data_IF_952163118976
#
_entry.id   IF_952163118976
#
_cell.length_a   1.000
_cell.length_b   1.000
_cell.length_c   1.000
_cell.angle_alpha   90.00
_cell.angle_beta   90.00
_cell.angle_gamma   90.00
#
_symmetry.space_group_name_H-M   'P 1'
#
loop_
_entity.id
_entity.type
_entity.pdbx_description
1 polymer ?
#
# COMPACT_ATOMS: atom_id res chain seq x y z
N UNK A 1 -14.63 13.79 -6.77
CA UNK A 1 -14.73 13.90 -5.57
C UNK A 1 -14.06 13.20 -5.08
N UNK A 2 -13.34 13.70 -3.67
CA UNK A 2 -12.42 12.75 -2.80
C UNK A 2 -13.08 11.98 -1.91
N UNK A 3 -12.36 11.03 -2.15
CA UNK A 3 -13.26 9.81 -1.18
C UNK A 3 -12.33 9.41 0.01
N UNK A 4 -12.92 9.07 1.20
CA UNK A 4 -12.24 8.71 2.51
C UNK A 4 -11.46 7.29 1.78
N UNK A 5 -10.07 6.58 2.54
CA UNK A 5 -9.76 5.67 2.29
C UNK A 5 -9.31 4.84 3.57
N UNK A 6 -8.88 3.59 3.86
CA UNK A 6 -8.54 3.13 4.98
C UNK A 6 -7.12 3.46 5.15
N UNK A 7 -6.57 3.49 4.30
CA UNK A 7 -5.48 4.22 3.91
C UNK A 7 -4.98 5.81 3.94
N UNK A 8 -5.08 6.04 5.29
CA UNK A 8 -5.50 7.33 5.40
C UNK A 8 -4.13 8.33 5.78
N UNK A 9 -2.79 7.76 5.77
CA UNK A 9 -1.45 8.52 5.23
C UNK A 9 -1.26 8.85 4.02
N UNK A 10 -2.27 8.23 3.42
CA UNK A 10 -1.90 8.52 1.74
C UNK A 10 -3.05 8.77 0.86
N UNK A 11 -4.22 9.54 2.21
CA UNK A 11 -5.29 10.07 1.74
C UNK A 11 -5.04 12.05 1.18
N UNK A 12 -4.30 12.10 0.42
CA UNK A 12 -3.92 13.29 0.32
C UNK A 12 -4.46 14.04 -1.18
N UNK A 13 -5.24 15.10 -0.83
CA UNK A 13 -5.97 15.49 -2.50
C UNK A 13 -4.80 16.14 -3.31
N UNK A 14 -4.05 16.83 -2.04
CA UNK A 14 -2.67 17.95 -2.83
C UNK A 14 -1.54 17.43 -2.24
N UNK A 15 -0.56 16.71 -3.08
CA UNK A 15 0.54 16.14 -2.23
C UNK A 15 1.77 17.34 -2.28
N UNK A 16 2.37 17.90 -1.24
CA UNK A 16 3.11 19.26 -0.72
C UNK A 16 4.69 18.70 -1.90
N UNK A 17 4.65 17.64 -2.26
CA UNK A 17 5.65 17.30 -2.34
C UNK A 17 5.43 16.94 -4.29
N UNK A 18 4.43 16.95 -5.10
CA UNK A 18 3.75 16.64 -6.01
C UNK A 18 5.23 16.81 -7.05
N UNK A 19 6.04 17.98 -7.26
CA UNK A 19 6.75 18.28 -8.22
C UNK A 19 8.03 16.84 -7.88
N UNK A 20 8.60 16.86 -7.24
CA UNK A 20 9.38 15.97 -6.47
C UNK A 20 8.84 14.44 -6.99
N UNK A 21 8.07 14.10 -6.57
CA UNK A 21 7.22 12.69 -6.74
C UNK A 21 7.33 12.74 -8.54
N UNK A 22 6.99 13.49 -9.29
CA UNK A 22 6.81 13.61 -10.64
C UNK A 22 8.10 13.29 -11.16
N UNK A 23 8.96 13.80 -10.83
CA UNK A 23 10.47 14.03 -11.18
C UNK A 23 11.46 12.82 -10.36
N UNK A 24 11.55 12.01 -9.42
CA UNK A 24 11.63 10.88 -9.26
C UNK A 24 11.00 9.97 -10.33
N UNK A 25 9.71 9.62 -11.01
CA UNK A 25 9.23 8.32 -11.32
C UNK A 25 9.50 8.68 -12.87
N UNK A 26 9.92 9.90 -13.01
CA UNK A 26 10.87 10.21 -14.68
C UNK A 26 12.74 9.64 -14.78
N UNK A 27 13.06 10.03 -13.74
CA UNK A 27 14.23 9.99 -13.55
C UNK A 27 14.44 8.20 -13.58
N UNK A 28 13.67 6.86 -12.75
CA UNK A 28 13.43 6.33 -12.33
C UNK A 28 13.04 5.11 -13.58
N UNK A 29 12.22 5.66 -14.37
CA UNK A 29 11.92 5.24 -15.60
C UNK A 29 10.19 4.39 -15.09
N UNK A 30 9.83 4.83 -13.95
CA UNK A 30 8.73 3.81 -13.13
C UNK A 30 7.64 4.97 -13.34
N UNK A 31 6.43 3.99 -12.16
CA UNK A 31 5.06 4.31 -13.06
C UNK A 31 4.31 4.46 -11.24
N UNK A 32 3.49 4.71 -11.49
CA UNK A 32 1.83 4.61 -10.52
C UNK A 32 0.85 3.33 -10.82
N UNK A 33 0.36 3.29 -9.95
CA UNK A 33 -0.85 2.14 -9.69
C UNK A 33 -1.90 2.88 -8.66
N UNK A 34 -2.90 2.19 -9.00
CA UNK A 34 -4.41 2.03 -7.90
C UNK A 34 -4.96 0.97 -7.15
N UNK A 35 -4.89 0.63 -5.97
CA UNK A 35 -5.16 -0.57 -5.95
C UNK A 35 -6.58 0.27 -5.53
N UNK A 36 -7.91 -1.27 -4.73
CA UNK A 36 -8.52 -1.18 -4.34
C UNK A 36 -8.65 -1.38 -2.61
N UNK A 37 -9.63 -0.95 -1.92
CA UNK A 37 -9.86 -0.33 -0.36
C UNK A 37 -9.69 -2.62 0.22
N UNK A 38 -10.37 -3.25 -0.56
CA UNK A 38 -10.30 -4.58 -0.71
C UNK A 38 -9.00 -4.95 -0.97
N UNK A 39 -8.07 -4.80 -1.36
CA UNK A 39 -7.11 -5.11 -1.68
C UNK A 39 -5.94 -4.98 -0.57
N UNK A 40 -6.23 -3.58 -0.40
CA UNK A 40 -5.15 -3.12 1.46
C UNK A 40 -5.64 -4.19 2.40
N UNK A 41 -7.35 -4.28 2.81
CA UNK A 41 -7.44 -5.38 4.03
C UNK A 41 -6.66 -6.66 3.38
N UNK A 42 -7.06 -7.20 2.00
CA UNK A 42 -5.95 -8.53 1.69
C UNK A 42 -4.94 -8.32 2.23
N UNK A 43 -4.02 -7.50 1.49
CA UNK A 43 -2.78 -6.97 1.68
C UNK A 43 -2.51 -7.23 3.33
N UNK A 44 -3.16 -6.56 4.10
CA UNK A 44 -3.22 -6.27 5.63
C UNK A 44 -3.12 -7.42 6.43
N UNK A 45 -3.88 -8.43 6.30
CA UNK A 45 -4.04 -9.53 6.54
C UNK A 45 -3.21 -10.53 6.11
N UNK A 46 -2.60 -10.70 4.80
CA UNK A 46 -1.88 -11.23 4.46
C UNK A 46 -0.21 -11.77 5.25
N UNK A 47 0.29 -9.96 5.05
CA UNK A 47 1.23 -9.90 6.10
C UNK A 47 1.31 -10.02 6.92
N UNK A 48 -0.01 -9.93 8.32
CA UNK A 48 -0.05 -9.81 9.77
C UNK A 48 0.03 -11.86 9.31
N UNK A 49 -0.23 -12.59 8.91
CA UNK A 49 -0.17 -13.61 8.84
C UNK A 49 0.90 -14.42 8.34
N UNK A 50 1.68 -13.41 8.05
CA UNK A 50 3.33 -13.60 7.25
C UNK A 50 3.98 -13.29 9.01
N UNK A 51 3.24 -12.71 9.97
CA UNK A 51 4.17 -12.20 11.03
C UNK A 51 4.72 -10.63 10.93
N UNK A 52 4.32 -10.07 9.87
CA UNK A 52 4.36 -8.87 9.35
C UNK A 52 3.33 -7.64 9.50
N UNK A 53 3.26 -7.12 10.79
CA UNK A 53 1.68 -6.38 11.72
C UNK A 53 2.39 -4.83 11.35
N UNK A 54 1.18 -4.60 10.25
CA UNK A 54 1.51 -3.40 9.66
C UNK A 54 0.15 -2.36 9.43
N UNK A 55 0.25 -1.16 9.28
CA UNK A 55 -1.19 -0.24 9.75
C UNK A 55 -1.55 -0.50 7.93
N UNK A 56 -2.85 0.14 7.36
CA UNK A 56 -3.43 -0.17 6.00
C UNK A 56 -2.75 0.71 5.21
N UNK A 57 -2.03 2.07 5.66
CA UNK A 57 -1.39 2.67 4.52
C UNK A 57 -0.08 1.82 4.11
N UNK A 58 0.53 1.47 4.94
CA UNK A 58 1.60 0.27 5.00
C UNK A 58 1.18 -0.92 3.95
N UNK A 59 0.48 -1.34 4.01
CA UNK A 59 -0.29 -2.47 3.58
C UNK A 59 -0.80 -2.14 1.89
N UNK A 60 -1.32 -0.38 1.82
CA UNK A 60 -1.12 -0.43 0.36
C UNK A 60 -0.20 -0.57 -1.04
N UNK A 61 1.37 -0.64 -0.11
CA UNK A 61 2.52 -0.84 -1.13
C UNK A 61 2.79 -2.30 -1.36
N UNK A 62 2.23 -3.01 -0.67
CA UNK A 62 2.01 -4.81 -0.38
C UNK A 62 0.89 -5.10 -1.47
N UNK A 63 -0.20 -4.35 -1.59
CA UNK A 63 -1.48 -4.37 -2.11
C UNK A 63 -0.91 -4.16 -3.55
N UNK A 64 -0.41 -3.35 -4.09
CA UNK A 64 0.04 -2.68 -5.11
C UNK A 64 0.97 -3.61 -5.69
N UNK A 65 2.07 -3.64 -5.35
CA UNK A 65 2.98 -5.22 -5.34
C UNK A 65 2.41 -6.39 -6.06
N UNK A 66 1.52 -6.84 -5.38
CA UNK A 66 0.79 -8.49 -5.48
C UNK A 66 0.06 -7.79 -7.02
N UNK A 67 -0.66 -6.67 -7.37
CA UNK A 67 -1.66 -6.63 -8.45
C UNK A 67 -0.16 -6.16 -9.84
N UNK A 68 0.80 -5.62 -9.67
CA UNK A 68 1.44 -5.29 -10.57
C UNK A 68 2.78 -7.07 -10.84
N UNK A 69 2.66 -7.42 -9.85
CA UNK A 69 3.37 -8.87 -10.24
C UNK A 69 1.77 -9.99 -10.82
N UNK A 70 0.93 -9.72 -9.97
CA UNK A 70 -0.03 -10.17 -11.24
C UNK A 70 -0.60 -9.76 -12.30
N UNK A 71 -0.12 -8.51 -12.99
CA UNK A 71 -0.47 -7.98 -13.89
C UNK A 71 0.92 -8.20 -14.85
N UNK A 72 1.97 -9.01 -14.50
CA UNK A 72 3.66 -9.18 -15.03
C UNK A 72 4.17 -7.67 -15.69
N UNK A 73 3.87 -6.51 -14.55
CA UNK A 73 4.82 -5.87 -14.43
C UNK A 73 6.00 -5.84 -13.65
N UNK A 74 5.99 -6.97 -12.66
CA UNK A 74 7.21 -7.12 -11.82
C UNK A 74 7.63 -8.41 -12.06
N UNK A 75 9.11 -8.83 -12.38
CA UNK A 75 8.79 -10.22 -13.57
C UNK A 75 9.16 -11.30 -11.68
N UNK A 76 9.07 -12.50 -11.41
CA UNK A 76 9.27 -13.18 -10.79
C UNK A 76 10.66 -13.71 -10.09
N UNK A 77 11.32 -12.66 -11.53
CA UNK A 77 13.20 -12.71 -10.76
C UNK A 77 13.69 -11.74 -10.66
N UNK A 78 12.92 -10.59 -10.18
CA UNK A 78 13.19 -9.35 -10.18
C UNK A 78 13.22 -9.56 -8.52
N UNK A 79 14.33 -8.94 -8.04
CA UNK A 79 14.56 -8.12 -6.86
C UNK A 79 13.96 -6.79 -5.93
N UNK A 80 12.92 -7.11 -5.36
CA UNK A 80 12.11 -6.45 -5.09
C UNK A 80 12.09 -5.79 -4.05
N UNK A 81 11.95 -4.24 -3.39
CA UNK A 81 11.70 -4.37 -2.50
C UNK A 81 10.17 -3.29 -2.03
N UNK A 82 9.41 -3.91 -1.13
CA UNK A 82 8.36 -3.21 -0.66
C UNK A 82 8.58 -2.23 0.81
N UNK A 83 8.57 -0.99 0.56
CA UNK A 83 8.47 -0.28 2.08
C UNK A 83 7.09 -0.40 2.98
N UNK A 84 7.51 -0.99 4.03
CA UNK A 84 6.38 -0.85 4.83
C UNK A 84 6.81 0.07 6.16
N UNK A 85 5.74 1.09 5.90
CA UNK A 85 6.52 2.65 6.72
C UNK A 85 5.90 2.79 8.11
N UNK A 86 4.81 1.82 8.36
CA UNK A 86 4.16 1.82 10.23
C UNK A 86 3.88 0.76 10.18
N UNK A 87 3.86 0.56 11.41
CA UNK A 87 3.53 -0.70 12.21
C UNK A 87 1.55 -0.41 12.30
N UNK A 88 1.06 -1.79 12.64
CA UNK A 88 -0.19 -2.08 12.61
C UNK A 88 -0.53 -1.50 14.30
N UNK A 89 0.39 -1.31 15.60
CA UNK A 89 -0.11 -1.13 16.35
C UNK A 89 -0.76 0.77 16.43
N UNK A 90 -0.73 1.04 15.55
CA UNK A 90 -1.37 2.58 15.52
C UNK A 90 -2.91 2.39 14.32
N UNK A 91 -3.22 0.60 14.54
CA UNK A 91 -4.12 0.54 13.21
C UNK A 91 -4.82 -0.58 14.22
N UNK A 92 -4.55 -0.65 15.42
CA UNK A 92 -5.68 -1.91 15.96
C UNK A 92 -7.18 -1.68 15.73
N UNK A 93 -7.74 -0.90 15.52
CA UNK A 93 -9.05 -0.69 15.28
C UNK A 93 -9.42 -1.36 14.41
N UNK A 94 -9.13 -1.29 13.40
CA UNK A 94 -8.70 -1.70 12.16
C UNK A 94 -8.65 -3.52 12.08
N UNK A 95 -7.85 -4.29 12.52
CA UNK A 95 -7.92 -5.12 12.68
C UNK A 95 -9.09 -5.94 13.20
N UNK A 96 -9.57 -4.99 14.86
CA UNK A 96 -10.63 -5.67 15.25
C UNK A 96 -11.87 -6.26 14.63
N UNK A 97 -12.02 -4.94 13.14
CA UNK A 97 -13.41 -4.92 13.04
C UNK A 97 -12.88 -5.66 11.85
N UNK A 98 -11.70 -6.68 11.41
CA UNK A 98 -12.16 -7.54 10.30
C UNK A 98 -12.26 -9.02 11.15
N UNK A 99 -12.49 -9.31 12.47
CA UNK A 99 -12.66 -10.46 12.97
C UNK A 99 -13.71 -10.08 14.36
N UNK A 100 -14.96 -10.17 13.77
CA UNK A 100 -15.64 -9.49 14.58
C UNK A 100 -16.48 -11.23 15.52
N UNK A 101 -16.65 -10.89 16.69
CA UNK A 101 -17.28 -11.88 17.64
C UNK A 101 -18.76 -12.15 17.36
#
# INVERSE_FOLDING_TARGET
DFKPTIAEGTAIKRPIRLTEMLQALRESDGGTTTVKEAEIVDASLKLASSGLYVEPTSAHAAAAFAQLSADGQIDPGDETVVILTGTGLKATTFYAEQFPS
#
